data_IF_767512565875
#
_entry.id   IF_767512565875
#
_cell.length_a   1.000
_cell.length_b   1.000
_cell.length_c   1.000
_cell.angle_alpha   90.00
_cell.angle_beta   90.00
_cell.angle_gamma   90.00
#
_symmetry.space_group_name_H-M   'P 1'
#
loop_
_entity.id
_entity.type
_entity.pdbx_description
1 polymer ?
#
# COMPACT_ATOMS: atom_id res chain seq x y z
N UNK A 1 -55.86 -11.92 34.56
CA UNK A 1 -56.04 -12.68 33.56
C UNK A 1 -54.71 -11.50 32.81
N UNK A 2 -53.55 -11.66 32.43
CA UNK A 2 -53.16 -10.35 32.58
C UNK A 2 -53.30 -10.47 30.21
N UNK A 3 -53.64 -9.24 29.84
CA UNK A 3 -53.34 -9.33 28.37
C UNK A 3 -51.79 -8.57 28.00
N UNK A 4 -51.15 -9.58 27.04
CA UNK A 4 -50.05 -9.38 26.35
C UNK A 4 -49.78 -8.38 25.64
N UNK A 5 -48.97 -7.48 25.47
CA UNK A 5 -48.58 -6.40 25.19
C UNK A 5 -48.05 -7.21 23.68
N UNK A 6 -48.56 -6.24 22.49
CA UNK A 6 -47.58 -6.45 20.84
C UNK A 6 -47.52 -4.89 20.41
N UNK A 7 -46.64 -4.27 20.66
CA UNK A 7 -45.86 -3.00 19.79
C UNK A 7 -45.94 -3.42 18.65
N UNK A 8 -46.12 -3.34 17.32
CA UNK A 8 -45.95 -3.47 16.18
C UNK A 8 -44.70 -2.03 15.73
N UNK A 9 -43.58 -2.38 16.09
CA UNK A 9 -42.54 -1.51 15.67
C UNK A 9 -42.30 -1.51 14.11
N UNK A 10 -42.98 -1.11 13.30
CA UNK A 10 -42.67 -0.77 11.88
C UNK A 10 -41.55 -0.12 11.75
N UNK A 11 -40.71 -0.79 11.67
CA UNK A 11 -39.26 -0.34 11.26
C UNK A 11 -38.20 -1.22 9.92
N UNK A 12 -39.17 -1.43 8.67
CA UNK A 12 -38.11 -1.79 7.74
C UNK A 12 -38.19 -1.59 6.34
N UNK A 13 -37.81 -0.31 6.33
CA UNK A 13 -37.19 0.34 4.80
C UNK A 13 -35.87 -0.04 4.52
N UNK A 14 -36.71 -1.77 3.89
CA UNK A 14 -36.15 -2.47 2.73
C UNK A 14 -36.61 -2.31 1.15
N UNK A 15 -36.54 -1.11 0.78
CA UNK A 15 -37.45 -0.34 -0.25
C UNK A 15 -36.02 -1.16 -1.66
N UNK A 16 -36.50 -2.30 -1.93
CA UNK A 16 -35.68 -2.42 -3.34
C UNK A 16 -36.00 -2.12 -4.46
N UNK A 17 -35.77 -0.76 -4.99
CA UNK A 17 -34.98 -0.57 -5.20
C UNK A 17 -33.62 -0.62 -5.69
N UNK A 18 -33.33 -1.13 -7.34
CA UNK A 18 -32.36 -1.37 -7.75
C UNK A 18 -31.55 -0.06 -7.88
N UNK A 19 -30.27 -0.27 -7.49
CA UNK A 19 -29.57 0.84 -7.17
C UNK A 19 -29.27 1.39 -8.66
N UNK A 20 -29.63 2.94 -9.29
CA UNK A 20 -29.21 3.40 -10.06
C UNK A 20 -27.96 3.27 -11.08
N UNK A 21 -27.73 3.15 -11.84
CA UNK A 21 -26.58 3.03 -13.32
C UNK A 21 -25.13 3.70 -12.69
N UNK A 22 -25.55 5.14 -12.51
CA UNK A 22 -24.39 5.99 -11.45
C UNK A 22 -24.35 5.92 -10.51
N UNK A 23 -24.92 4.85 -9.26
CA UNK A 23 -24.45 4.37 -8.53
C UNK A 23 -23.37 3.25 -8.20
N UNK A 24 -24.09 2.51 -9.24
CA UNK A 24 -23.28 1.70 -9.58
C UNK A 24 -21.56 1.85 -9.93
N UNK A 25 -21.79 2.59 -11.06
CA UNK A 25 -20.69 3.03 -11.39
C UNK A 25 -19.66 3.65 -10.30
N UNK A 26 -20.26 5.04 -9.53
CA UNK A 26 -19.51 5.28 -8.60
C UNK A 26 -19.22 4.06 -7.35
N UNK A 27 -19.72 3.48 -7.26
CA UNK A 27 -19.46 2.02 -6.32
C UNK A 27 -18.33 1.50 -6.98
N UNK A 28 -18.63 1.13 -8.15
CA UNK A 28 -17.39 0.06 -8.61
C UNK A 28 -16.09 1.37 -8.76
N UNK A 29 -16.06 2.20 -9.25
CA UNK A 29 -14.88 3.29 -9.07
C UNK A 29 -14.28 3.45 -7.63
N UNK A 30 -15.08 3.28 -6.33
CA UNK A 30 -14.73 3.53 -4.91
C UNK A 30 -14.30 2.12 -4.47
N UNK A 31 -14.66 1.36 -5.10
CA UNK A 31 -14.19 -0.16 -4.78
C UNK A 31 -13.07 -0.04 -5.22
N UNK A 32 -12.51 0.24 -6.62
CA UNK A 32 -11.79 0.25 -7.22
C UNK A 32 -10.19 1.31 -6.75
N UNK A 33 -10.43 2.18 -6.31
CA UNK A 33 -9.70 3.58 -5.15
C UNK A 33 -9.70 2.76 -4.25
N UNK A 34 -10.49 2.24 -3.56
CA UNK A 34 -10.44 1.52 -1.82
C UNK A 34 -9.36 0.52 -2.45
N UNK A 35 -9.53 -0.47 -3.02
CA UNK A 35 -8.56 -1.65 -3.16
C UNK A 35 -6.75 -1.45 -3.64
N UNK A 36 -6.90 -0.29 -4.52
CA UNK A 36 -5.92 0.17 -4.71
C UNK A 36 -4.73 0.95 -3.91
N UNK A 37 -5.54 1.78 -2.51
CA UNK A 37 -4.98 1.80 -1.40
C UNK A 37 -4.32 1.09 -0.29
N UNK A 38 -5.84 -0.34 -0.14
CA UNK A 38 -5.46 -1.07 1.15
C UNK A 38 -4.36 -1.49 0.65
N UNK A 39 -3.40 -1.66 1.26
CA UNK A 39 -1.66 -2.11 1.39
C UNK A 39 -1.00 -1.57 0.73
N UNK A 40 -1.08 -0.07 0.30
CA UNK A 40 -0.45 0.18 -0.82
C UNK A 40 1.25 0.40 -0.44
N UNK A 41 1.50 0.45 1.03
CA UNK A 41 2.71 0.89 1.36
C UNK A 41 3.50 -0.82 1.28
N UNK A 42 2.96 -2.01 2.08
CA UNK A 42 3.27 -3.35 1.55
C UNK A 42 3.55 -3.60 0.47
N UNK A 43 3.08 -3.11 -0.59
CA UNK A 43 3.11 -3.40 -2.16
C UNK A 43 4.46 -2.69 -2.78
N UNK A 44 4.39 -0.80 -2.22
CA UNK A 44 5.43 -0.09 -2.56
C UNK A 44 6.68 -0.61 -2.06
N UNK A 45 7.02 -1.17 -0.34
CA UNK A 45 8.56 -1.91 -0.09
C UNK A 45 8.18 -3.03 -0.61
N UNK A 46 7.69 -4.25 -1.47
CA UNK A 46 7.71 -4.59 -2.06
C UNK A 46 8.20 -4.58 -3.47
N UNK A 47 8.17 -3.83 -4.00
CA UNK A 47 8.37 -2.99 -5.41
C UNK A 47 9.81 -2.36 -5.18
N UNK A 48 10.09 -2.45 -3.78
CA UNK A 48 11.52 -1.48 -3.40
C UNK A 48 12.67 -2.68 -3.23
N UNK A 49 12.31 -3.58 -2.97
CA UNK A 49 12.62 -4.26 -2.39
C UNK A 49 13.22 -5.10 -3.58
N UNK A 50 12.37 -5.89 -4.36
CA UNK A 50 12.35 -6.68 -5.35
C UNK A 50 13.25 -5.72 -6.41
N UNK A 51 13.43 -4.47 -6.86
CA UNK A 51 14.51 -3.43 -7.53
C UNK A 51 15.64 -3.86 -6.69
N UNK A 52 16.28 -3.90 -5.46
CA UNK A 52 17.07 -3.98 -4.93
C UNK A 52 17.92 -5.07 -5.48
N UNK A 53 16.89 -6.39 -4.85
CA UNK A 53 17.60 -7.79 -5.28
C UNK A 53 18.09 -7.45 -6.96
N UNK A 54 17.15 -7.47 -7.82
CA UNK A 54 17.45 -7.49 -8.84
C UNK A 54 18.77 -6.53 -9.46
N UNK A 55 19.16 -5.37 -8.39
CA UNK A 55 20.32 -4.69 -8.76
C UNK A 55 21.40 -5.51 -8.43
N UNK A 56 21.49 -5.98 -6.95
CA UNK A 56 22.23 -6.74 -6.34
C UNK A 56 22.36 -7.89 -7.22
N UNK A 57 22.02 -8.61 -7.94
CA UNK A 57 22.21 -9.52 -8.38
C UNK A 57 22.33 -9.63 -9.76
N UNK A 58 22.57 -8.42 -10.62
CA UNK A 58 23.19 -7.94 -11.68
C UNK A 58 24.90 -7.63 -11.34
N UNK A 59 25.01 -6.92 -9.62
CA UNK A 59 25.90 -6.62 -9.73
C UNK A 59 27.09 -7.77 -9.35
N UNK A 60 26.07 -8.97 -8.52
CA UNK A 60 27.10 -9.80 -7.76
C UNK A 60 27.49 -10.94 -9.42
N UNK A 61 26.63 -11.08 -10.31
CA UNK A 61 26.74 -11.47 -11.36
C UNK A 61 27.79 -10.77 -12.88
N UNK A 62 27.94 -9.57 -12.46
CA UNK A 62 29.01 -9.02 -13.19
C UNK A 62 30.26 -8.81 -12.22
N UNK A 63 30.15 -8.58 -10.92
CA UNK A 63 31.28 -9.10 -10.45
C UNK A 63 32.39 -10.71 -10.04
N UNK A 64 31.47 -11.94 -10.26
CA UNK A 64 31.62 -13.32 -10.43
C UNK A 64 31.84 -13.38 -11.81
N UNK A 65 31.63 -12.59 -12.98
CA UNK A 65 32.64 -12.51 -14.52
C UNK A 65 34.01 -11.99 -14.13
N UNK A 66 33.80 -10.96 -13.73
CA UNK A 66 35.09 -10.37 -13.14
C UNK A 66 36.18 -10.82 -12.61
N UNK A 67 35.78 -11.40 -11.59
CA UNK A 67 36.28 -12.77 -10.62
C UNK A 67 37.46 -13.49 -11.15
N UNK A 68 37.04 -13.93 -12.41
CA UNK A 68 38.33 -14.79 -13.06
C UNK A 68 38.92 -13.96 -14.18
N UNK A 69 39.15 -12.87 -13.81
CA UNK A 69 40.51 -12.24 -14.26
C UNK A 69 41.52 -12.37 -13.10
N UNK A 70 42.59 -12.78 -13.97
CA UNK A 70 43.61 -13.43 -12.57
C UNK A 70 44.49 -12.01 -11.81
N UNK A 71 44.57 -12.22 -10.34
CA UNK A 71 45.51 -11.77 -9.27
C UNK A 71 46.48 -10.83 -10.21
N UNK A 72 47.19 -9.49 -10.35
CA UNK A 72 48.59 -9.17 -10.42
C UNK A 72 49.92 -9.58 -10.26
N UNK A 73 50.20 -10.20 -11.32
CA UNK A 73 52.06 -10.97 -10.44
C UNK A 73 52.59 -10.35 -9.40
N UNK A 74 52.35 -9.16 -9.45
CA UNK A 74 52.92 -8.55 -8.78
C UNK A 74 52.45 -8.35 -6.89
N UNK A 75 51.64 -8.87 -7.10
CA UNK A 75 50.89 -9.29 -5.91
C UNK A 75 50.89 -10.87 -5.04
N UNK A 76 51.71 -11.78 -6.04
CA UNK A 76 51.56 -13.11 -5.69
C UNK A 76 52.36 -13.64 -4.26
N UNK A 77 53.30 -12.47 -3.50
CA UNK A 77 52.89 -12.59 -2.11
C UNK A 77 51.72 -13.02 -0.91
N UNK A 78 50.78 -12.17 -1.53
CA UNK A 78 49.93 -11.76 -1.23
C UNK A 78 48.41 -12.30 -1.95
N UNK A 79 48.86 -13.40 -2.40
CA UNK A 79 47.75 -13.94 -2.98
C UNK A 79 47.13 -14.38 -2.41
N UNK A 80 47.66 -15.40 -1.42
CA UNK A 80 46.57 -16.34 -0.45
C UNK A 80 45.82 -15.16 0.44
N UNK A 81 46.48 -14.19 0.94
CA UNK A 81 45.60 -13.24 1.87
C UNK A 81 44.43 -12.75 0.74
N UNK A 82 44.87 -12.05 -0.32
CA UNK A 82 43.59 -11.58 -1.53
C UNK A 82 42.73 -12.77 -1.82
N UNK A 83 43.06 -13.80 -2.03
CA UNK A 83 41.69 -15.06 -1.97
C UNK A 83 40.96 -15.26 -0.91
N UNK A 84 41.34 -15.11 0.28
CA UNK A 84 40.83 -15.42 1.49
C UNK A 84 40.04 -13.86 1.94
N UNK A 85 40.80 -12.77 1.39
CA UNK A 85 39.74 -11.75 1.22
C UNK A 85 38.33 -11.95 0.28
N UNK A 86 38.96 -11.82 -0.87
CA UNK A 86 37.59 -12.22 -1.81
C UNK A 86 36.57 -13.33 -1.67
N UNK A 87 37.01 -14.56 -1.11
CA UNK A 87 36.07 -15.21 -0.10
C UNK A 87 35.42 -14.75 0.55
N UNK A 88 35.63 -14.05 1.74
CA UNK A 88 34.94 -13.48 2.66
C UNK A 88 33.81 -12.40 2.03
N UNK A 89 34.81 -11.85 1.25
CA UNK A 89 33.68 -10.67 1.02
C UNK A 89 32.64 -11.27 -0.30
N UNK A 90 32.67 -12.33 -0.99
CA UNK A 90 31.70 -12.88 -1.45
C UNK A 90 30.64 -13.56 -1.06
N UNK A 91 30.88 -14.27 0.44
CA UNK A 91 29.61 -14.43 0.92
C UNK A 91 29.29 -13.73 1.74
N UNK A 92 29.64 -12.80 2.11
CA UNK A 92 29.55 -10.99 2.82
C UNK A 92 28.09 -10.98 1.45
N UNK A 93 28.74 -10.70 0.37
CA UNK A 93 27.56 -10.29 -0.58
C UNK A 93 26.38 -11.42 -1.12
N UNK A 94 26.28 -12.91 -0.60
CA UNK A 94 25.47 -13.58 -1.14
C UNK A 94 24.78 -13.88 0.78
N UNK A 95 25.35 -13.23 1.17
CA UNK A 95 23.65 -13.15 2.72
C UNK A 95 23.27 -11.95 2.70
N UNK A 96 23.83 -10.69 1.88
CA UNK A 96 22.64 -9.90 2.29
C UNK A 96 21.84 -10.31 0.91
N UNK A 97 21.93 -10.69 -0.78
CA UNK A 97 21.02 -11.15 -1.38
C UNK A 97 20.43 -11.80 -0.82
N UNK A 98 20.42 -12.81 0.49
CA UNK A 98 19.69 -13.88 0.26
C UNK A 98 18.84 -13.18 1.90
N UNK A 99 19.30 -12.06 2.29
CA UNK A 99 18.38 -11.37 3.16
C UNK A 99 17.06 -11.26 2.58
N UNK A 100 17.85 -10.13 1.52
CA UNK A 100 16.31 -9.65 0.88
C UNK A 100 15.45 -10.28 0.24
N UNK A 101 15.75 -11.62 -0.18
CA UNK A 101 15.02 -12.80 -0.50
C UNK A 101 13.78 -13.02 0.55
N UNK A 102 14.97 -13.44 1.42
CA UNK A 102 13.79 -13.96 2.85
C UNK A 102 13.13 -12.53 3.46
N UNK A 103 13.19 -11.04 3.10
CA UNK A 103 12.23 -9.93 3.47
C UNK A 103 11.19 -10.12 2.36
N UNK A 104 11.75 -9.91 1.19
CA UNK A 104 10.76 -10.42 0.18
C UNK A 104 9.49 -11.47 0.24
N UNK A 105 10.11 -12.42 0.84
CA UNK A 105 9.21 -13.77 1.01
C UNK A 105 8.35 -13.19 2.16
N UNK A 106 8.78 -12.75 3.01
CA UNK A 106 7.81 -12.27 4.04
C UNK A 106 6.98 -11.41 3.37
N UNK A 107 7.52 -9.99 3.26
CA UNK A 107 6.46 -9.18 2.37
C UNK A 107 5.22 -9.67 1.71
N UNK A 108 5.84 -10.99 0.75
CA UNK A 108 5.03 -11.35 0.00
C UNK A 108 3.50 -11.93 0.40
N UNK A 109 4.17 -12.81 1.58
CA UNK A 109 2.89 -13.40 1.96
C UNK A 109 2.06 -12.30 2.80
N UNK A 110 2.73 -11.34 3.27
CA UNK A 110 2.08 -10.00 4.22
C UNK A 110 0.99 -9.43 3.35
N UNK A 111 1.34 -9.59 2.03
CA UNK A 111 0.92 -8.83 0.63
C UNK A 111 -0.30 -9.72 0.29
N UNK A 112 -0.32 -11.05 0.37
CA UNK A 112 -1.03 -12.15 -0.06
C UNK A 112 -1.98 -12.12 0.87
N UNK A 113 -1.78 -12.02 2.28
CA UNK A 113 -2.77 -12.11 3.45
C UNK A 113 -3.70 -10.99 4.06
N UNK A 114 -2.85 -9.75 3.39
CA UNK A 114 -3.94 -8.48 3.22
C UNK A 114 -5.22 -8.99 2.19
N UNK A 115 -6.32 -9.03 2.63
CA UNK A 115 -7.37 -9.42 1.79
C UNK A 115 -7.80 -7.94 1.34
N UNK A 116 -7.93 -8.05 0.29
CA UNK A 116 -8.90 -7.01 -1.07
C UNK A 116 -9.42 -6.43 -0.31
N UNK A 117 -10.32 -6.63 0.89
CA UNK A 117 -11.22 -6.10 1.36
C UNK A 117 -10.67 -5.52 3.38
N UNK A 118 -9.60 -5.57 3.38
CA UNK A 118 -8.62 -4.98 4.23
C UNK A 118 -8.86 -3.04 4.73
N UNK A 119 -8.54 -2.66 5.59
CA UNK A 119 -8.73 -1.41 6.06
C UNK A 119 -7.24 -0.72 5.45
N UNK A 120 -7.53 0.63 5.01
CA UNK A 120 -6.49 1.42 4.66
C UNK A 120 -6.30 1.53 6.18
N UNK A 121 -4.66 2.20 5.83
CA UNK A 121 -4.20 1.94 7.01
C UNK A 121 -3.25 3.26 6.72
N UNK A 122 -2.97 4.58 8.08
CA UNK A 122 -2.26 5.72 8.05
C UNK A 122 -0.91 5.80 6.68
N UNK A 123 -0.40 4.13 7.43
CA UNK A 123 1.32 3.94 6.62
C UNK A 123 0.80 3.83 4.95
N UNK A 124 -0.56 3.53 4.55
CA UNK A 124 -0.54 3.29 3.35
C UNK A 124 -0.79 4.55 2.50
N UNK A 125 -1.50 5.50 3.11
CA UNK A 125 -1.67 6.91 2.61
C UNK A 125 -0.37 7.87 2.95
N UNK A 126 0.59 7.32 3.76
CA UNK A 126 1.62 8.25 4.02
C UNK A 126 2.75 7.58 2.31
N UNK A 127 2.52 6.28 2.13
CA UNK A 127 3.42 5.78 1.45
C UNK A 127 2.70 6.19 -0.14
N UNK A 128 1.64 6.56 -0.71
CA UNK A 128 1.24 6.73 -1.21
C UNK A 128 1.43 8.11 -1.70
N UNK A 129 1.52 9.12 -0.77
CA UNK A 129 1.18 10.28 -0.81
C UNK A 129 2.99 10.89 -1.54
N UNK A 130 3.93 10.34 -0.58
CA UNK A 130 5.06 10.10 -1.10
C UNK A 130 5.34 9.86 -2.42
N UNK A 131 4.79 8.74 -2.72
CA UNK A 131 4.75 8.03 -4.07
C UNK A 131 3.95 9.07 -5.48
N UNK A 132 3.37 9.90 -4.99
CA UNK A 132 2.46 11.53 -5.57
C UNK A 132 3.32 12.40 -5.62
N UNK A 133 4.51 12.28 -5.20
CA UNK A 133 5.35 13.54 -4.69
C UNK A 133 4.89 15.16 -3.64
N UNK A 134 4.16 14.25 -3.50
CA UNK A 134 3.16 15.37 -2.16
C UNK A 134 3.28 14.97 -1.06
N UNK A 135 4.57 15.24 -0.69
CA UNK A 135 4.57 14.57 0.63
C UNK A 135 4.29 14.79 2.29
N UNK A 136 2.75 14.88 2.78
CA UNK A 136 2.71 14.98 4.10
C UNK A 136 3.33 14.62 5.12
N UNK A 137 3.02 15.50 6.30
CA UNK A 137 3.38 14.90 7.92
C UNK A 137 2.52 13.80 8.55
N UNK A 138 3.49 12.87 9.02
CA UNK A 138 2.60 11.93 9.57
C UNK A 138 1.78 12.15 10.77
N UNK A 139 2.06 13.56 10.71
CA UNK A 139 0.70 13.96 11.69
C UNK A 139 -0.89 14.07 11.06
N UNK A 140 -0.48 14.85 9.64
CA UNK A 140 -1.63 15.22 8.83
C UNK A 140 -2.25 14.17 7.98
N UNK A 141 -1.26 12.92 8.21
CA UNK A 141 -2.23 12.26 7.54
C UNK A 141 -2.61 11.07 8.40
N UNK A 142 -2.72 10.83 9.92
CA UNK A 142 -3.18 10.56 10.63
C UNK A 142 -4.36 11.22 10.55
N UNK A 143 -4.41 12.56 10.78
CA UNK A 143 -5.55 13.45 11.04
C UNK A 143 -6.39 13.52 9.62
N UNK A 144 -5.94 13.15 8.37
CA UNK A 144 -6.66 12.84 7.39
C UNK A 144 -7.75 11.71 7.71
N UNK A 145 -6.57 10.40 8.62
CA UNK A 145 -7.80 8.81 8.64
C UNK A 145 -8.91 9.35 10.07
N UNK A 146 -8.47 10.18 10.87
CA UNK A 146 -9.21 10.85 12.07
C UNK A 146 -10.40 11.32 11.79
N UNK A 147 -10.55 12.38 10.76
CA UNK A 147 -11.46 12.53 10.44
C UNK A 147 -12.83 11.84 9.48
N UNK A 148 -12.70 10.68 9.42
CA UNK A 148 -13.18 9.58 8.86
C UNK A 148 -13.61 8.73 9.32
N UNK A 149 -12.37 8.48 10.51
CA UNK A 149 -12.89 7.09 11.44
C UNK A 149 -13.54 7.00 12.22
N UNK A 150 -14.70 6.54 12.56
CA UNK A 150 -15.62 6.42 12.79
C UNK A 150 -15.99 5.78 14.26
N UNK A 151 -15.12 4.47 14.46
CA UNK A 151 -15.02 3.14 14.96
C UNK A 151 -14.03 3.80 16.04
N UNK A 152 -12.51 4.35 15.38
CA UNK A 152 -11.92 4.82 16.20
C UNK A 152 -10.49 3.62 16.25
N UNK A 153 -10.74 3.05 14.88
CA UNK A 153 -9.81 1.47 15.30
C UNK A 153 -8.34 1.98 14.70
N UNK A 154 -8.22 3.39 14.25
CA UNK A 154 -6.74 4.03 13.31
C UNK A 154 -6.75 3.52 11.75
N UNK A 155 -7.81 3.14 11.52
CA UNK A 155 -7.67 3.20 10.01
C UNK A 155 -8.79 3.08 9.19
N UNK A 156 -9.66 3.41 7.64
CA UNK A 156 -10.27 3.04 7.19
C UNK A 156 -11.15 2.07 6.95
N UNK A 157 -11.93 1.53 6.97
CA UNK A 157 -12.61 0.29 5.94
C UNK A 157 -13.27 1.04 5.15
N UNK A 158 -13.81 0.01 4.10
CA UNK A 158 -14.80 0.21 3.09
C UNK A 158 -15.87 1.03 3.45
N UNK A 159 -16.78 0.85 4.65
CA UNK A 159 -18.19 1.37 5.30
C UNK A 159 -17.98 2.79 4.99
N UNK A 160 -17.18 3.17 6.43
CA UNK A 160 -15.99 4.27 6.29
C UNK A 160 -16.11 5.17 5.03
N UNK A 161 -15.15 4.69 4.43
CA UNK A 161 -14.92 5.36 3.11
C UNK A 161 -15.67 5.33 2.26
N UNK A 162 -17.35 4.26 2.06
CA UNK A 162 -18.16 5.21 1.20
C UNK A 162 -19.12 6.34 1.95
N UNK A 163 -18.86 6.15 3.22
CA UNK A 163 -20.04 7.29 4.08
C UNK A 163 -19.20 8.58 3.62
N UNK A 164 -17.81 8.69 4.47
CA UNK A 164 -17.69 9.82 3.76
C UNK A 164 -17.44 10.61 2.58
N UNK A 165 -17.29 9.96 1.27
CA UNK A 165 -17.75 9.94 0.16
C UNK A 165 -19.16 10.48 -0.12
N UNK A 166 -20.11 9.99 0.47
CA UNK A 166 -21.28 9.81 0.54
C UNK A 166 -21.87 11.43 1.02
N UNK A 167 -21.53 12.19 2.52
CA UNK A 167 -21.33 12.67 2.98
C UNK A 167 -20.96 14.09 2.33
N UNK A 168 -19.59 14.08 1.55
CA UNK A 168 -18.88 14.93 1.01
C UNK A 168 -19.68 15.13 -0.43
N UNK A 169 -20.62 14.42 -0.95
CA UNK A 169 -20.99 14.40 -2.45
C UNK A 169 -22.52 15.30 -1.81
N UNK A 170 -22.97 15.19 -0.89
CA UNK A 170 -24.25 15.86 -0.14
C UNK A 170 -24.11 17.17 0.84
N UNK A 171 -23.01 17.29 0.37
CA UNK A 171 -21.91 18.66 1.84
C UNK A 171 -22.60 19.83 0.63
N UNK A 172 -23.90 20.48 0.93
CA UNK A 172 -24.00 22.07 0.28
C UNK A 172 -23.40 23.05 1.33
N UNK A 173 -23.09 23.05 2.48
CA UNK A 173 -22.52 23.55 3.31
C UNK A 173 -20.99 24.22 3.47
N UNK A 174 -20.47 23.22 2.55
CA UNK A 174 -18.69 22.80 3.06
C UNK A 174 -18.39 23.03 4.37
N UNK A 175 -18.83 21.77 5.43
CA UNK A 175 -18.81 21.67 6.50
C UNK A 175 -18.08 20.15 6.33
N UNK A 176 -17.98 19.53 6.11
CA UNK A 176 -17.38 18.09 5.83
C UNK A 176 -15.85 18.07 5.60
N UNK A 177 -15.34 17.49 6.04
CA UNK A 177 -14.00 17.24 6.07
C UNK A 177 -13.58 16.32 4.48
N UNK A 178 -13.06 17.38 3.49
CA UNK A 178 -12.46 16.86 2.86
C UNK A 178 -11.51 16.72 1.94
N UNK A 179 -10.46 16.29 2.93
CA UNK A 179 -9.10 15.92 2.34
C UNK A 179 -8.74 14.24 2.29
N UNK A 180 -9.51 13.61 2.81
CA UNK A 180 -9.15 11.82 2.28
C UNK A 180 -10.12 11.89 1.12
N UNK A 181 -11.49 12.93 0.95
CA UNK A 181 -12.14 13.14 0.00
C UNK A 181 -11.65 13.40 -1.31
N UNK A 182 -10.79 14.57 -1.57
CA UNK A 182 -10.22 15.16 -2.85
C UNK A 182 -8.68 14.01 -3.04
N UNK A 183 -8.33 13.04 -2.58
CA UNK A 183 -7.51 12.38 -2.90
C UNK A 183 -7.80 11.38 -3.47
N UNK A 184 -9.14 10.61 -2.84
CA UNK A 184 -10.02 10.05 -3.76
C UNK A 184 -10.64 9.90 -4.71
N UNK A 185 -11.24 11.49 -4.93
CA UNK A 185 -12.22 11.93 -6.40
C UNK A 185 -10.80 11.90 -7.28
N UNK A 186 -9.64 12.46 -7.11
CA UNK A 186 -8.34 12.45 -8.24
C UNK A 186 -8.15 11.00 -8.57
N UNK A 187 -7.72 9.80 -7.55
CA UNK A 187 -7.76 8.41 -7.69
C UNK A 187 -8.95 7.68 -8.89
N UNK A 188 -10.02 8.45 -8.86
CA UNK A 188 -11.71 7.70 -9.12
C UNK A 188 -11.19 8.60 -10.60
N UNK A 189 -10.47 9.22 -11.10
CA UNK A 189 -10.43 9.99 -12.98
C UNK A 189 -9.03 9.08 -12.57
N UNK A 190 -7.91 9.24 -12.40
CA UNK A 190 -6.99 8.32 -12.67
C UNK A 190 -6.86 6.82 -12.83
N UNK A 191 -7.43 6.36 -14.38
CA UNK A 191 -7.62 4.84 -14.29
C UNK A 191 -6.47 4.30 -14.03
N UNK A 192 -5.12 4.81 -14.63
CA UNK A 192 -3.76 3.76 -14.27
C UNK A 192 -3.31 3.76 -13.21
N UNK A 193 -3.54 4.87 -12.31
CA UNK A 193 -2.75 5.24 -11.41
C UNK A 193 -1.73 5.63 -11.38
N UNK A 194 -1.26 6.01 -12.39
CA UNK A 194 0.07 6.72 -12.46
C UNK A 194 0.47 8.22 -12.39
N UNK A 195 -0.64 8.48 -11.25
CA UNK A 195 -0.26 10.02 -10.57
C UNK A 195 -0.65 11.38 -11.84
N UNK A 196 -1.17 11.24 -12.92
CA UNK A 196 -1.08 11.67 -14.20
C UNK A 196 -2.53 11.80 -14.70
N UNK A 197 -3.61 12.82 -14.59
CA UNK A 197 -4.70 13.49 -15.55
C UNK A 197 -3.75 14.04 -16.56
N UNK A 198 -4.11 13.24 -17.70
CA UNK A 198 -4.04 13.28 -19.67
C UNK A 198 -5.30 14.25 -20.03
#
# INVERSE_FOLDING_TARGET
MPGAADHKNGNRDDDGTPPSLVSALIEADLARVFRFLCGYAARAKLRRLERELHLKSQAMASHAANATTNVPEAWGAFATDAYEIMEVLSEGETEQVDALRREILAVTRDVGAAKTDGPITCNDLCQLLKDMSLPLSKVEVEHMIWEVDEDMDGCVSMDEFKTMFSRCVQDHHGVEPTQLYHLVQFLIYDQDFNFKLT
#
